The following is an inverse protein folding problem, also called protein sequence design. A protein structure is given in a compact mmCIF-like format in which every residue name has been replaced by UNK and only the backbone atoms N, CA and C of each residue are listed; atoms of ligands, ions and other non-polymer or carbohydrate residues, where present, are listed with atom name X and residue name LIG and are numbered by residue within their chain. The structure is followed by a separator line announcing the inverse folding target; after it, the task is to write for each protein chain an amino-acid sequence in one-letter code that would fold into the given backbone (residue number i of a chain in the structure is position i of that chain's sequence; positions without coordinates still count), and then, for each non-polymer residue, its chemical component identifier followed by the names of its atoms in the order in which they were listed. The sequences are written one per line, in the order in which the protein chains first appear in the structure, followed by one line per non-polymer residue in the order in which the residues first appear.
data_IF_385526381849
#
_entry.id   IF_385526381849
#
_cell.length_a   1.000
_cell.length_b   1.000
_cell.length_c   1.000
_cell.angle_alpha   90.00
_cell.angle_beta   90.00
_cell.angle_gamma   90.00
#
_symmetry.space_group_name_H-M   'P 1'
#
loop_
_entity.id
_entity.type
_entity.pdbx_description
1 polymer ?
#
# COMPACT_ATOMS: atom_id res chain seq x y z
N UNK A 1 -13.62 10.32 1.82
CA UNK A 1 -13.46 8.79 3.19
C UNK A 1 -12.56 9.33 4.14
N UNK A 2 -11.38 9.96 3.63
CA UNK A 2 -10.03 10.40 4.62
C UNK A 2 -10.87 10.77 6.08
N UNK A 3 -11.53 11.73 6.15
CA UNK A 3 -12.04 12.70 7.49
C UNK A 3 -13.25 11.46 8.71
N UNK A 4 -13.78 10.94 7.44
CA UNK A 4 -14.95 9.36 8.53
C UNK A 4 -13.95 8.36 9.23
N UNK A 5 -12.76 8.20 8.80
CA UNK A 5 -11.53 6.93 8.84
C UNK A 5 -10.97 7.75 10.04
N UNK A 6 -10.52 8.93 10.26
CA UNK A 6 -9.37 9.45 10.97
C UNK A 6 -10.47 9.70 12.27
N UNK A 7 -12.13 10.36 11.86
CA UNK A 7 -12.81 10.57 12.85
C UNK A 7 -12.79 9.31 14.29
N UNK A 8 -13.23 8.24 12.77
CA UNK A 8 -13.94 6.79 13.65
C UNK A 8 -12.28 6.29 14.61
N UNK A 9 -11.19 6.34 13.87
CA UNK A 9 -10.10 5.93 14.38
C UNK A 9 -9.58 5.99 15.91
N UNK A 10 -9.24 7.58 16.04
CA UNK A 10 -9.54 8.84 17.17
C UNK A 10 -10.73 8.07 17.85
N UNK A 11 -11.63 8.12 17.63
CA UNK A 11 -12.52 8.15 19.10
C UNK A 11 -12.41 6.56 19.36
N UNK A 12 -11.99 5.42 18.48
CA UNK A 12 -11.46 4.23 19.34
C UNK A 12 -10.67 4.04 19.46
N UNK A 13 -9.44 4.79 19.67
CA UNK A 13 -7.88 4.67 20.31
C UNK A 13 -8.15 5.52 21.45
N UNK A 14 -9.15 6.68 21.88
CA UNK A 14 -8.81 7.41 23.00
C UNK A 14 -9.45 6.31 24.48
N UNK A 15 -10.86 5.74 23.72
CA UNK A 15 -11.16 4.54 25.39
C UNK A 15 -10.32 3.27 25.64
N UNK A 16 -9.75 3.13 24.30
CA UNK A 16 -8.84 1.70 23.96
C UNK A 16 -7.22 1.52 24.89
N UNK A 17 -6.94 3.19 24.70
CA UNK A 17 -5.12 2.88 25.16
C UNK A 17 -5.15 4.56 25.92
N UNK A 18 -6.50 4.78 26.65
CA UNK A 18 -6.33 5.92 27.87
C UNK A 18 -5.65 7.08 27.11
N UNK A 19 -4.99 7.74 28.25
CA UNK A 19 -4.35 9.00 27.58
C UNK A 19 -3.21 8.69 26.44
N UNK A 20 -2.73 7.66 26.09
CA UNK A 20 -1.79 7.13 25.16
C UNK A 20 -2.59 6.89 23.70
N UNK A 21 -3.78 7.18 23.60
CA UNK A 21 -4.73 7.44 22.37
C UNK A 21 -4.43 8.15 21.94
N UNK A 22 -3.94 9.35 22.52
CA UNK A 22 -3.72 10.45 21.69
C UNK A 22 -2.79 10.43 20.57
N UNK A 23 -1.44 9.73 21.38
CA UNK A 23 -0.30 9.85 20.64
C UNK A 23 -0.24 8.51 19.46
N UNK A 24 -0.67 7.76 20.07
CA UNK A 24 -1.36 6.26 19.27
C UNK A 24 -1.76 7.22 17.92
N UNK A 25 -2.94 7.75 17.87
CA UNK A 25 -3.66 8.22 17.01
C UNK A 25 -3.01 9.57 15.94
N UNK A 26 -2.34 10.31 17.02
CA UNK A 26 -1.56 10.78 16.02
C UNK A 26 -0.53 10.76 15.01
N UNK A 27 0.20 9.85 15.75
CA UNK A 27 1.11 8.46 14.82
C UNK A 27 0.32 8.31 13.75
N UNK A 28 -0.57 7.44 13.98
CA UNK A 28 -1.44 6.54 13.14
C UNK A 28 -2.04 7.50 11.83
N UNK A 29 -2.53 8.75 12.22
CA UNK A 29 -2.73 9.78 11.40
C UNK A 29 -1.96 10.68 10.78
N UNK A 30 -0.42 10.58 10.97
CA UNK A 30 0.63 11.02 10.17
C UNK A 30 1.35 9.72 9.44
N UNK A 31 1.37 8.48 9.32
CA UNK A 31 1.01 7.29 9.18
C UNK A 31 0.16 7.15 7.26
N UNK A 32 -0.91 7.86 7.90
CA UNK A 32 -2.44 7.63 6.91
C UNK A 32 -1.89 8.72 5.89
N UNK A 33 -1.50 9.95 6.02
CA UNK A 33 -1.45 10.87 5.65
C UNK A 33 -0.03 10.64 4.59
N UNK A 34 0.85 10.10 5.20
CA UNK A 34 2.25 9.76 3.96
C UNK A 34 1.70 8.81 3.34
N UNK A 35 1.07 7.98 3.96
CA UNK A 35 0.70 6.62 2.45
C UNK A 35 -0.21 7.14 1.77
N UNK A 36 -1.08 8.11 2.35
CA UNK A 36 -1.93 9.03 1.03
C UNK A 36 -1.01 10.21 -0.11
N UNK A 37 -0.12 10.58 0.84
CA UNK A 37 1.22 11.11 0.05
C UNK A 37 1.86 10.05 -1.14
N UNK A 38 2.18 9.45 -0.50
CA UNK A 38 2.46 8.16 -1.20
C UNK A 38 1.75 7.75 -2.62
N UNK A 39 1.23 7.10 -2.09
CA UNK A 39 -0.15 7.21 -3.31
C UNK A 39 -0.25 8.13 -4.37
N UNK A 40 -0.60 8.78 -4.28
CA UNK A 40 -0.79 10.42 -5.02
C UNK A 40 0.56 10.87 -5.77
N UNK A 41 1.68 10.58 -5.20
CA UNK A 41 3.16 10.66 -5.72
C UNK A 41 3.32 9.20 -6.71
N UNK A 42 3.07 8.44 -6.77
CA UNK A 42 3.03 6.93 -7.07
C UNK A 42 2.36 7.53 -8.53
N UNK A 43 1.45 8.24 -8.45
CA UNK A 43 0.11 8.17 -10.05
C UNK A 43 0.85 9.39 -10.76
N UNK A 44 1.25 10.72 -9.92
CA UNK A 44 1.54 11.55 -10.55
C UNK A 44 3.35 12.10 -10.65
N UNK A 45 4.08 10.96 -10.28
CA UNK A 45 5.50 11.07 -10.62
C UNK A 45 6.39 9.96 -10.75
N UNK A 46 6.98 9.75 -12.04
CA UNK A 46 8.57 9.03 -11.98
C UNK A 46 8.70 8.56 -11.00
N UNK A 47 9.01 7.23 -11.06
CA UNK A 47 9.70 6.13 -9.94
C UNK A 47 11.11 6.74 -9.70
N UNK A 48 11.13 7.12 -8.32
CA UNK A 48 12.69 7.41 -7.30
C UNK A 48 13.97 6.07 -8.38
N UNK A 49 15.15 6.39 -8.93
CA UNK A 49 16.01 5.61 -9.04
C UNK A 49 16.86 4.55 -8.22
N UNK A 50 16.21 4.71 -6.70
CA UNK A 50 16.64 4.11 -5.18
C UNK A 50 15.68 2.93 -5.14
N UNK A 51 15.79 2.37 -4.24
CA UNK A 51 14.78 0.96 -3.20
C UNK A 51 13.16 1.21 -3.48
N UNK A 52 13.07 2.55 -2.96
CA UNK A 52 11.88 2.78 -3.13
C UNK A 52 11.42 2.81 -4.50
N UNK A 53 12.10 2.96 -5.80
CA UNK A 53 11.28 2.20 -6.89
C UNK A 53 10.55 1.20 -6.75
N UNK A 54 10.49 0.03 -6.09
CA UNK A 54 9.51 -1.11 -5.58
C UNK A 54 8.34 -0.67 -5.50
N UNK A 55 7.72 0.43 -4.90
CA UNK A 55 6.44 0.54 -4.28
C UNK A 55 5.68 1.30 -5.73
N UNK A 56 6.27 1.97 -6.13
CA UNK A 56 5.96 2.04 -7.76
C UNK A 56 5.32 1.25 -9.14
N UNK A 57 6.62 -0.10 -8.84
CA UNK A 57 6.42 -0.95 -9.58
C UNK A 57 5.13 -1.46 -9.09
N UNK A 58 5.06 -1.73 -7.96
CA UNK A 58 3.83 -3.05 -7.18
C UNK A 58 2.80 -2.22 -7.31
N UNK A 59 2.43 -1.07 -6.96
CA UNK A 59 1.56 -0.04 -6.99
C UNK A 59 0.63 -0.49 -8.38
N UNK A 60 1.80 -0.07 -9.23
CA UNK A 60 0.91 -0.12 -10.66
C UNK A 60 1.03 -1.79 -11.08
N UNK A 61 1.60 -2.87 -10.17
CA UNK A 61 0.63 -3.82 -10.62
C UNK A 61 -0.82 -3.77 -10.20
N UNK A 62 -1.16 -3.46 -9.21
CA UNK A 62 -2.50 -3.66 -8.77
C UNK A 62 -3.32 -2.87 -9.94
N UNK A 63 -2.93 -2.21 -10.74
CA UNK A 63 -3.84 -0.97 -11.82
C UNK A 63 -3.72 -1.90 -13.11
N UNK A 64 -2.69 -2.55 -13.42
CA UNK A 64 -2.84 -3.29 -14.98
C UNK A 64 -2.69 -4.36 -15.01
N UNK A 65 -2.05 -5.08 -14.10
CA UNK A 65 -2.31 -6.91 -13.98
C UNK A 65 -3.65 -7.56 -13.90
N UNK A 66 -4.06 -6.77 -12.60
CA UNK A 66 -5.67 -6.95 -11.93
C UNK A 66 -5.73 -6.19 -10.63
N UNK A 67 -7.30 -5.63 -10.29
CA UNK A 67 -7.67 -4.87 -9.42
C UNK A 67 -7.73 -6.16 -8.17
N UNK A 68 -7.67 -7.53 -8.41
CA UNK A 68 -7.58 -8.65 -7.02
C UNK A 68 -6.51 -8.71 -6.59
N UNK A 69 -5.40 -8.06 -6.18
CA UNK A 69 -4.03 -7.93 -5.74
C UNK A 69 -2.90 -6.85 -5.99
N UNK A 70 -2.32 -7.34 -4.87
CA UNK A 70 -1.15 -6.06 -5.24
C UNK A 70 -1.62 -4.97 -3.90
N UNK A 71 -2.16 -5.06 -3.04
CA UNK A 71 -2.84 -3.93 -2.29
C UNK A 71 -2.41 -3.24 -1.79
N UNK A 72 -0.98 -3.34 -1.26
CA UNK A 72 -0.25 -2.71 -0.61
C UNK A 72 0.39 -1.46 -1.50
N UNK A 73 0.03 -0.23 -0.77
CA UNK A 73 0.65 1.03 -1.63
C UNK A 73 2.37 1.20 -0.99
N UNK A 74 2.16 1.47 0.35
CA UNK A 74 3.38 1.82 0.92
C UNK A 74 4.62 0.86 0.77
N UNK A 75 4.27 -0.99 0.97
CA UNK A 75 5.13 -1.74 1.11
C UNK A 75 4.37 -2.97 0.03
N UNK A 76 5.00 -4.50 -0.25
CA UNK A 76 4.22 -5.36 -0.36
C UNK A 76 4.28 -6.47 0.79
N UNK A 77 4.59 -5.45 1.78
CA UNK A 77 4.99 -7.13 3.07
C UNK A 77 3.18 -7.62 3.12
N UNK A 78 2.33 -6.97 3.04
CA UNK A 78 0.92 -7.63 3.59
C UNK A 78 0.61 -8.43 2.51
N UNK A 79 0.93 -8.35 1.39
CA UNK A 79 0.50 -9.03 0.00
C UNK A 79 0.81 -10.21 0.25
N UNK A 80 2.66 -10.39 0.69
CA UNK A 80 3.10 -11.59 1.06
C UNK A 80 2.55 -12.51 2.16
N UNK A 81 2.16 -12.00 3.19
CA UNK A 81 1.62 -12.52 4.23
C UNK A 81 0.26 -12.50 3.89
N UNK A 82 -0.57 -12.58 3.21
CA UNK A 82 -2.05 -12.56 2.85
C UNK A 82 -2.14 -13.67 1.57
N UNK A 83 -0.72 -13.29 0.96
CA UNK A 83 -1.02 -14.27 -0.46
C UNK A 83 -1.47 -13.73 -1.33
N UNK A 84 -2.16 -12.46 -1.30
CA UNK A 84 -2.28 -11.05 -2.68
C UNK A 84 -1.12 -10.83 -3.36
N UNK A 85 -0.26 -11.11 -3.33
CA UNK A 85 0.81 -11.11 -4.07
C UNK A 85 0.58 -11.27 -6.04
N UNK A 86 0.52 -10.87 -6.64
CA UNK A 86 0.25 -11.06 -7.87
C UNK A 86 1.58 -11.37 -8.40
N UNK A 87 1.29 -12.92 -9.58
CA UNK A 87 2.40 -13.21 -10.03
C UNK A 87 3.34 -12.13 -10.95
N UNK A 88 4.35 -12.43 -11.33
CA UNK A 88 5.29 -11.12 -12.36
C UNK A 88 4.83 -11.85 -13.10
N UNK A 89 4.37 -10.42 -13.83
CA UNK A 89 3.73 -10.93 -15.91
C UNK A 89 5.10 -11.37 -16.44
N UNK A 90 6.48 -10.51 -16.18
CA UNK A 90 7.45 -11.20 -16.71
C UNK A 90 7.98 -12.88 -16.63
N UNK A 91 7.66 -13.50 -15.58
CA UNK A 91 7.50 -15.00 -15.17
C UNK A 91 6.29 -15.70 -15.79
N UNK A 92 5.28 -15.02 -15.83
CA UNK A 92 4.01 -15.36 -16.74
C UNK A 92 4.36 -15.37 -18.42
N UNK A 93 4.93 -14.49 -18.92
CA UNK A 93 5.57 -14.15 -20.24
C UNK A 93 6.56 -15.46 -20.46
N UNK A 94 7.58 -15.37 -19.85
CA UNK A 94 8.40 -16.50 -19.63
C UNK A 94 7.95 -17.86 -19.91
N UNK A 95 6.86 -18.36 -19.20
CA UNK A 95 6.29 -19.68 -18.76
C UNK A 95 5.61 -20.28 -20.23
N UNK A 96 4.94 -18.58 -20.68
CA UNK A 96 3.97 -19.42 -22.07
C UNK A 96 5.41 -19.58 -22.98
N UNK A 97 6.20 -18.51 -23.40
CA UNK A 97 7.15 -19.30 -24.47
C UNK A 97 7.95 -20.76 -24.13
N UNK A 98 8.33 -20.78 -22.89
CA UNK A 98 8.60 -22.45 -23.29
C UNK A 98 7.77 -23.76 -23.58
N UNK A 99 6.33 -23.32 -23.24
CA UNK A 99 5.50 -24.27 -23.36
C UNK A 99 5.36 -24.36 -24.74
N UNK A 100 5.62 -23.48 -25.97
CA UNK A 100 5.42 -23.53 -27.23
C UNK A 100 6.98 -24.21 -27.93
#
# INVERSE_FOLDING_TARGET
MSVLVAAMFIGLFRPLMGTHGFVFGGGFMAGYATYLLAHYAIHVRKPPKNWLGVVWKHHNLHHYVGDDGAFGVSSPFWDHVFGTMPPDPRRRAAAKVDLI
#
